data_IF_786619905592
#
_entry.id   IF_786619905592
#
_cell.length_a   1.000
_cell.length_b   1.000
_cell.length_c   1.000
_cell.angle_alpha   90.00
_cell.angle_beta   90.00
_cell.angle_gamma   90.00
#
_symmetry.space_group_name_H-M   'P 1'
#
loop_
_entity.id
_entity.type
_entity.pdbx_description
1 polymer ?
#
# COMPACT_ATOMS: atom_id res chain seq x y z
N UNK A 1 -2.80 -13.80 0.42
CA UNK A 1 -3.36 -14.47 1.44
C UNK A 1 -4.72 -13.57 2.05
N UNK A 2 -4.63 -12.31 2.13
CA UNK A 2 -5.69 -11.32 2.83
C UNK A 2 -5.78 -12.03 3.97
N UNK A 3 -4.94 -12.53 4.94
CA UNK A 3 -4.68 -12.85 6.15
C UNK A 3 -4.45 -11.59 7.56
N UNK A 4 -4.74 -10.16 6.53
CA UNK A 4 -4.46 -9.17 7.88
C UNK A 4 -4.90 -8.33 7.44
N UNK A 5 -5.24 -7.33 8.20
CA UNK A 5 -6.24 -6.04 7.39
C UNK A 5 -4.96 -4.39 7.10
N UNK A 6 -4.85 -4.22 5.85
CA UNK A 6 -4.13 -3.64 5.65
C UNK A 6 -3.90 -2.12 5.37
N UNK A 7 -3.13 -0.96 5.37
CA UNK A 7 -2.98 0.14 5.45
C UNK A 7 -4.22 0.36 3.66
N UNK A 8 -5.31 1.40 3.60
CA UNK A 8 -6.06 1.49 2.52
C UNK A 8 -5.98 3.13 2.27
N UNK A 9 -5.35 3.05 1.20
CA UNK A 9 -5.36 4.67 0.19
C UNK A 9 -6.32 5.20 -0.63
N UNK A 10 -7.49 5.68 -0.67
CA UNK A 10 -7.83 5.94 -2.24
C UNK A 10 -6.82 7.49 -2.58
N UNK A 11 -6.70 7.46 -4.06
CA UNK A 11 -6.37 8.39 -4.77
C UNK A 11 -7.76 9.25 -5.59
N UNK A 12 -7.67 10.35 -5.89
CA UNK A 12 -8.34 10.59 -7.01
C UNK A 12 -7.73 10.72 -7.82
N UNK A 13 -8.04 10.53 -9.47
CA UNK A 13 -7.27 10.56 -10.70
C UNK A 13 -7.72 12.02 -11.17
N UNK A 14 -6.67 12.62 -11.14
CA UNK A 14 -6.96 14.32 -11.82
C UNK A 14 -6.75 14.19 -13.06
N UNK A 15 -6.87 15.45 -13.90
CA UNK A 15 -6.64 15.44 -15.17
C UNK A 15 -5.49 15.30 -15.89
N UNK A 16 -4.06 15.56 -14.74
CA UNK A 16 -2.82 16.12 -15.13
C UNK A 16 -1.97 14.91 -14.92
N UNK A 17 -2.56 13.50 -14.67
CA UNK A 17 -2.19 12.10 -14.26
C UNK A 17 -1.31 12.43 -13.02
N UNK A 18 -2.09 13.49 -11.63
CA UNK A 18 -1.18 13.46 -10.86
C UNK A 18 -1.68 13.34 -9.61
N UNK A 19 -2.17 12.28 -9.10
CA UNK A 19 -3.69 11.62 -8.54
C UNK A 19 -3.12 12.26 -7.13
N UNK A 20 -4.07 12.54 -6.28
CA UNK A 20 -4.51 13.27 -5.16
C UNK A 20 -4.74 11.88 -4.27
N UNK A 21 -4.07 12.00 -3.28
CA UNK A 21 -4.98 11.26 -1.87
C UNK A 21 -6.23 12.26 -1.05
N UNK A 22 -7.35 11.10 -1.11
CA UNK A 22 -8.32 11.84 -0.84
C UNK A 22 -8.23 11.04 0.85
N UNK A 23 -7.99 9.65 0.73
CA UNK A 23 -8.33 8.97 2.45
C UNK A 23 -7.37 8.33 2.29
N UNK A 24 -7.00 8.26 3.85
CA UNK A 24 -6.08 7.33 4.27
C UNK A 24 -6.62 6.45 5.43
N UNK A 25 -7.04 5.06 5.37
CA UNK A 25 -7.38 4.08 6.63
C UNK A 25 -6.20 3.43 6.95
N UNK A 26 -6.43 3.63 8.18
CA UNK A 26 -5.15 2.95 8.91
C UNK A 26 -5.47 1.60 9.27
N UNK A 27 -4.98 0.56 8.62
CA UNK A 27 -4.94 -1.00 9.15
C UNK A 27 -4.69 -1.72 9.77
N UNK A 28 -5.56 -2.08 10.88
CA UNK A 28 -4.75 -3.22 12.10
C UNK A 28 -3.29 -3.94 11.86
N UNK A 29 -3.02 -4.38 11.18
CA UNK A 29 -1.15 -5.01 10.86
C UNK A 29 -0.90 -5.38 11.77
N UNK A 30 -1.79 -6.30 12.24
CA UNK A 30 -1.40 -7.36 13.12
C UNK A 30 -0.16 -7.85 13.44
N UNK A 31 0.45 -8.53 12.08
CA UNK A 31 1.75 -9.11 11.62
C UNK A 31 2.21 -8.91 10.42
N UNK A 32 3.55 -9.06 10.00
CA UNK A 32 4.57 -8.82 8.96
C UNK A 32 4.66 -10.32 8.32
N UNK A 33 5.33 -10.71 7.33
CA UNK A 33 5.61 -11.71 6.77
C UNK A 33 7.59 -11.11 6.62
N UNK A 34 8.70 -12.10 7.39
CA UNK A 34 9.86 -11.87 6.87
C UNK A 34 10.06 -12.93 6.38
N UNK A 35 11.41 -12.33 5.65
CA UNK A 35 12.48 -13.75 5.08
C UNK A 35 13.13 -14.17 6.19
N UNK A 36 13.31 -15.89 6.32
CA UNK A 36 14.05 -16.51 7.15
C UNK A 36 15.06 -16.70 6.73
N UNK A 37 16.22 -16.48 7.36
CA UNK A 37 17.59 -16.83 7.17
C UNK A 37 18.33 -18.13 7.04
N UNK A 38 17.49 -19.79 6.70
CA UNK A 38 17.41 -20.90 6.49
C UNK A 38 16.54 -21.22 5.25
N UNK A 39 16.16 -19.95 4.62
CA UNK A 39 15.08 -20.23 3.61
C UNK A 39 13.58 -20.17 3.84
N UNK A 40 12.51 -19.79 3.07
CA UNK A 40 11.25 -19.35 3.14
C UNK A 40 11.00 -18.13 4.14
N UNK A 41 9.78 -18.19 4.73
CA UNK A 41 9.21 -16.87 5.21
C UNK A 41 8.70 -17.38 7.01
N UNK A 42 9.13 -16.49 7.59
CA UNK A 42 7.92 -16.44 8.97
C UNK A 42 7.02 -15.41 9.01
N UNK A 43 6.13 -15.48 9.82
CA UNK A 43 5.31 -14.34 10.64
C UNK A 43 6.47 -13.74 11.68
N UNK A 44 5.77 -12.25 11.90
CA UNK A 44 6.62 -11.50 13.09
C UNK A 44 5.35 -10.85 13.73
N UNK A 45 4.69 -10.41 15.13
CA UNK A 45 3.80 -9.78 15.24
C UNK A 45 4.46 -8.30 14.87
N UNK A 46 3.59 -7.12 14.39
CA UNK A 46 4.16 -6.00 14.80
C UNK A 46 4.13 -5.21 16.36
N UNK A 47 4.74 -3.95 16.59
CA UNK A 47 4.57 -3.40 17.53
C UNK A 47 3.37 -2.70 17.64
N UNK A 48 2.63 -1.90 19.05
CA UNK A 48 1.65 -1.44 18.75
C UNK A 48 2.18 -0.07 17.84
N UNK A 49 3.00 0.66 18.66
CA UNK A 49 3.29 2.10 17.43
C UNK A 49 3.45 1.67 16.12
N UNK A 50 3.81 0.44 15.26
CA UNK A 50 4.00 0.44 13.96
C UNK A 50 2.59 -0.33 13.51
N UNK A 51 1.82 -0.34 14.40
CA UNK A 51 0.25 -0.74 13.59
C UNK A 51 -0.76 0.29 13.94
N UNK A 52 -0.18 1.56 14.19
CA UNK A 52 -0.95 2.87 14.25
C UNK A 52 -0.26 3.77 13.38
N UNK A 53 0.81 3.54 12.78
CA UNK A 53 1.22 4.29 11.55
C UNK A 53 1.14 4.12 10.52
N UNK A 54 1.09 4.62 9.29
CA UNK A 54 0.85 4.29 8.15
C UNK A 54 2.18 3.73 7.70
N UNK A 55 2.26 2.25 6.85
CA UNK A 55 3.03 1.74 6.53
C UNK A 55 3.54 2.42 5.25
N UNK A 56 2.66 3.88 4.52
CA UNK A 56 3.80 4.07 3.34
C UNK A 56 3.43 5.99 3.65
N UNK A 57 4.46 6.52 3.72
CA UNK A 57 4.03 8.36 3.03
C UNK A 57 3.21 8.26 1.97
N UNK A 58 2.85 9.56 2.42
CA UNK A 58 1.83 10.24 1.06
C UNK A 58 2.83 10.37 -0.18
N UNK A 59 4.17 10.97 -0.08
CA UNK A 59 4.80 10.44 -1.66
C UNK A 59 4.61 9.46 -2.18
N UNK A 60 5.30 8.47 -1.29
CA UNK A 60 5.63 6.88 -2.09
C UNK A 60 3.52 6.84 -2.46
N UNK A 61 2.46 7.11 -2.05
CA UNK A 61 1.57 7.01 -2.17
C UNK A 61 1.01 7.35 -3.60
N UNK A 62 1.07 8.65 -3.99
CA UNK A 62 1.28 9.15 -5.40
C UNK A 62 1.94 8.83 -5.91
N UNK A 63 3.33 8.34 -5.63
CA UNK A 63 3.55 7.63 -6.87
C UNK A 63 3.33 6.28 -7.26
N UNK A 64 2.90 5.61 -6.85
CA UNK A 64 2.40 4.47 -6.77
C UNK A 64 1.21 4.48 -7.68
N UNK A 65 0.28 5.89 -7.58
CA UNK A 65 -1.03 6.22 -8.01
C UNK A 65 -0.56 6.42 -9.57
N UNK A 66 0.43 7.14 -9.43
CA UNK A 66 0.98 7.98 -10.89
C UNK A 66 1.44 6.43 -12.04
N UNK A 67 2.38 5.56 -10.69
CA UNK A 67 2.16 4.50 -12.02
C UNK A 67 1.32 3.72 -12.37
N UNK A 68 0.25 3.39 -11.32
CA UNK A 68 -1.17 3.13 -11.67
C UNK A 68 -1.49 3.64 -12.83
N UNK A 69 -1.39 4.41 -13.23
CA UNK A 69 -2.26 5.39 -14.35
C UNK A 69 -1.32 5.08 -15.32
N UNK A 70 -0.01 5.06 -15.35
CA UNK A 70 0.59 4.93 -16.64
C UNK A 70 0.54 3.15 -17.03
N UNK A 71 0.23 2.52 -16.05
CA UNK A 71 -0.05 0.99 -16.43
C UNK A 71 -1.46 0.76 -17.15
N UNK A 72 -2.50 1.28 -16.42
CA UNK A 72 -3.55 1.58 -16.77
C UNK A 72 -3.81 1.80 -18.33
N UNK A 73 -3.33 3.49 -19.02
CA UNK A 73 -3.23 4.11 -20.25
C UNK A 73 -2.30 2.78 -21.21
N UNK A 74 -1.35 2.11 -20.54
CA UNK A 74 -0.50 1.13 -21.40
C UNK A 74 -1.32 0.24 -21.96
N UNK A 75 -2.06 -0.60 -21.09
CA UNK A 75 -2.72 -1.61 -21.52
C UNK A 75 -4.43 -0.78 -21.71
N UNK A 76 -5.10 0.15 -21.61
CA UNK A 76 -6.00 1.06 -22.41
C UNK A 76 -7.39 -0.24 -21.42
N UNK A 77 -6.73 -0.58 -20.16
CA UNK A 77 -7.66 -1.17 -19.48
C UNK A 77 -7.74 -0.88 -17.89
N UNK A 78 -8.64 -1.19 -16.87
CA UNK A 78 -8.49 -0.96 -15.47
C UNK A 78 -8.10 -2.65 -14.56
N UNK A 79 -7.98 -3.80 -15.77
CA UNK A 79 -8.04 -4.77 -15.46
C UNK A 79 -6.85 -5.04 -16.06
#
# INVERSE_FOLDING_TARGET
SGSVEPDTFVLKKNGDDTPTIEELTIGSKFQKEVMDEFGGTRLEDLSEDQKSVSCLDNEMAQRLGKLAIEVEKFYRSPR
#
